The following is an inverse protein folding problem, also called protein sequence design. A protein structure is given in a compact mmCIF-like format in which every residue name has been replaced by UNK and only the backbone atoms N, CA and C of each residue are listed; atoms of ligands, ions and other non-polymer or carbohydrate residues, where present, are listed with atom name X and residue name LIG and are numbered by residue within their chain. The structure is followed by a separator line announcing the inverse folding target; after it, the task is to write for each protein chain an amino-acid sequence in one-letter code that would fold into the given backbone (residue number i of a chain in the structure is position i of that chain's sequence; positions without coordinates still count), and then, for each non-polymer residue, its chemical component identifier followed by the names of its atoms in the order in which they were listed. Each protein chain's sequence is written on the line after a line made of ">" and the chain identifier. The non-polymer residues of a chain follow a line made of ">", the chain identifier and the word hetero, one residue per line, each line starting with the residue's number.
data_IF_496430630729
#
_entry.id   IF_496430630729
#
_cell.length_a   1.000
_cell.length_b   1.000
_cell.length_c   1.000
_cell.angle_alpha   90.00
_cell.angle_beta   90.00
_cell.angle_gamma   90.00
#
_symmetry.space_group_name_H-M   'P 1'
#
loop_
_entity.id
_entity.type
_entity.pdbx_description
1 polymer ?
#
# COMPACT_ATOMS: atom_id res chain seq x y z
N UNK A 1 19.98 5.86 -0.31
CA UNK A 1 19.39 6.95 0.17
C UNK A 1 18.52 7.79 -0.68
N UNK A 2 17.56 8.36 -0.41
CA UNK A 2 17.02 9.48 -1.26
C UNK A 2 17.32 10.41 -0.62
N UNK A 3 18.07 11.76 -0.99
CA UNK A 3 18.33 12.74 -0.60
C UNK A 3 16.97 13.94 -0.73
N UNK A 4 16.02 13.34 -1.86
CA UNK A 4 15.14 13.67 -2.40
C UNK A 4 13.91 13.83 -1.18
N UNK A 5 12.54 14.42 -1.01
CA UNK A 5 11.53 14.78 -0.42
C UNK A 5 11.05 13.56 -0.72
N UNK A 6 10.33 12.56 0.20
CA UNK A 6 9.70 11.26 0.10
C UNK A 6 8.30 11.66 -0.14
N UNK A 7 7.68 11.43 -1.61
CA UNK A 7 6.55 11.36 -1.59
C UNK A 7 5.14 11.50 -0.32
N UNK A 8 4.16 12.61 -0.74
CA UNK A 8 3.43 12.56 0.65
C UNK A 8 2.58 10.95 1.10
N UNK A 9 2.79 10.63 1.99
CA UNK A 9 2.35 8.89 2.43
C UNK A 9 3.23 8.38 2.14
N UNK A 10 4.34 7.90 1.75
CA UNK A 10 5.49 6.92 1.60
C UNK A 10 6.54 7.29 2.53
N UNK A 11 6.43 5.92 3.42
CA UNK A 11 7.66 6.11 4.81
C UNK A 11 8.73 6.26 4.34
N UNK A 12 10.05 6.79 5.29
CA UNK A 12 11.15 7.00 5.46
C UNK A 12 12.06 5.99 5.10
N UNK A 13 11.02 5.20 5.99
CA UNK A 13 12.09 3.91 6.14
C UNK A 13 11.00 2.78 6.75
N UNK A 14 11.30 1.28 5.88
CA UNK A 14 10.21 -0.03 6.37
C UNK A 14 11.29 -0.71 6.66
N UNK A 15 10.91 -1.57 7.59
CA UNK A 15 11.62 -2.69 8.54
C UNK A 15 11.53 -3.88 7.64
N UNK A 16 12.17 -4.82 7.11
CA UNK A 16 12.84 -5.96 6.53
C UNK A 16 12.37 -6.85 7.50
N UNK A 17 12.51 -7.24 8.33
CA UNK A 17 12.72 -8.49 9.43
C UNK A 17 11.92 -8.31 10.79
N UNK A 18 11.30 -9.50 11.05
CA UNK A 18 10.57 -9.54 12.34
C UNK A 18 11.27 -9.93 13.51
N UNK A 19 12.53 -10.15 13.13
CA UNK A 19 13.53 -11.22 14.30
C UNK A 19 14.23 -10.70 15.31
N UNK A 20 14.13 -11.03 16.49
CA UNK A 20 14.08 -10.16 17.84
C UNK A 20 15.96 -9.65 17.75
N UNK A 21 16.76 -10.61 17.20
CA UNK A 21 17.71 -10.40 16.54
C UNK A 21 18.02 -8.96 15.99
N UNK A 22 17.05 -8.92 14.87
CA UNK A 22 17.78 -7.72 14.27
C UNK A 22 17.16 -6.24 14.95
N UNK A 23 16.08 -6.66 15.56
CA UNK A 23 15.12 -5.38 15.99
C UNK A 23 16.17 -4.08 16.68
N UNK A 24 17.29 -4.71 17.77
CA UNK A 24 17.88 -3.60 18.17
C UNK A 24 18.79 -2.85 16.98
N UNK A 25 19.50 -3.38 16.05
CA UNK A 25 19.86 -3.00 14.98
C UNK A 25 18.68 -1.67 14.11
N UNK A 26 17.59 -2.75 13.91
CA UNK A 26 16.48 -1.18 13.06
C UNK A 26 16.54 -0.16 14.27
N UNK A 27 16.29 -0.61 15.21
CA UNK A 27 16.43 0.69 16.48
C UNK A 27 17.61 1.36 16.48
N UNK A 28 18.71 1.22 16.10
CA UNK A 28 19.40 1.99 15.93
C UNK A 28 19.62 2.84 14.68
N UNK A 29 19.11 1.96 14.07
CA UNK A 29 19.38 2.87 12.31
C UNK A 29 18.26 3.43 12.51
N UNK A 30 17.03 3.81 12.67
CA UNK A 30 15.77 4.38 13.00
C UNK A 30 16.29 5.57 14.16
N UNK A 31 17.23 5.56 14.93
CA UNK A 31 17.38 6.62 16.31
C UNK A 31 18.89 7.26 15.11
N UNK A 32 19.49 6.65 13.76
CA UNK A 32 20.40 7.66 13.15
C UNK A 32 20.19 8.62 12.10
N UNK A 33 19.11 7.71 11.82
CA UNK A 33 17.99 8.68 10.49
C UNK A 33 17.23 9.87 11.12
N UNK A 34 17.04 9.57 12.80
CA UNK A 34 16.53 10.62 13.39
C UNK A 34 17.19 12.15 13.37
N UNK A 35 18.36 11.70 14.10
CA UNK A 35 19.52 12.77 14.35
C UNK A 35 20.48 12.92 12.78
N UNK A 36 19.64 12.24 11.83
CA UNK A 36 20.23 13.04 10.28
C UNK A 36 19.18 13.99 9.95
N UNK A 37 19.39 15.63 9.43
CA UNK A 37 18.66 16.36 9.03
C UNK A 37 17.66 16.21 7.74
N UNK A 38 16.97 15.10 7.59
CA UNK A 38 16.20 14.65 6.77
C UNK A 38 14.73 15.63 6.81
N UNK A 39 14.78 16.12 5.36
CA UNK A 39 13.64 17.17 5.61
C UNK A 39 12.41 16.57 5.26
N UNK A 40 10.96 17.36 5.46
CA UNK A 40 10.17 16.61 6.26
C UNK A 40 9.22 16.00 7.24
N UNK A 41 8.39 15.68 7.12
CA UNK A 41 7.30 14.35 8.22
C UNK A 41 7.82 13.11 8.01
N UNK A 42 9.09 12.59 9.10
CA UNK A 42 9.70 11.78 9.04
C UNK A 42 8.00 10.15 9.41
N UNK A 43 8.61 9.45 8.48
CA UNK A 43 7.67 7.91 9.05
C UNK A 43 8.38 6.45 8.64
N UNK A 44 8.01 5.61 9.43
CA UNK A 44 8.38 4.68 9.60
C UNK A 44 7.32 3.39 9.22
N UNK A 45 7.18 2.52 8.57
CA UNK A 45 6.76 1.63 8.70
C UNK A 45 7.13 0.16 9.42
N UNK A 46 6.34 -0.02 10.11
CA UNK A 46 6.79 -1.10 11.04
C UNK A 46 5.96 -2.48 10.11
N UNK A 47 6.73 -3.07 9.56
CA UNK A 47 5.92 -4.22 8.35
C UNK A 47 5.71 -5.18 9.46
N UNK A 48 5.85 -5.66 10.07
CA UNK A 48 5.46 -6.35 11.32
C UNK A 48 4.65 -6.30 12.51
N UNK A 49 4.98 -5.37 12.81
CA UNK A 49 4.63 -4.46 14.40
C UNK A 49 4.95 -4.81 15.51
N UNK A 50 6.83 -5.06 15.36
CA UNK A 50 7.71 -5.51 16.25
C UNK A 50 8.46 -4.29 16.67
N UNK A 51 7.97 -3.09 16.57
CA UNK A 51 8.62 -2.16 17.23
C UNK A 51 7.76 -0.81 17.97
N UNK A 52 8.71 -0.36 19.46
CA UNK A 52 7.96 0.11 20.17
C UNK A 52 8.62 1.56 20.05
N UNK A 53 8.36 2.73 19.06
CA UNK A 53 8.70 3.98 18.99
C UNK A 53 8.24 4.86 19.39
N UNK A 54 6.71 4.59 20.14
CA UNK A 54 6.33 6.01 20.54
C UNK A 54 7.19 6.28 21.99
N UNK A 55 8.15 5.73 22.53
CA UNK A 55 9.63 6.30 23.57
C UNK A 55 10.46 6.88 22.50
N UNK A 56 10.34 6.89 22.03
CA UNK A 56 11.10 7.43 20.44
C UNK A 56 10.95 8.65 19.84
N UNK A 57 9.52 9.38 20.49
CA UNK A 57 9.06 10.42 19.93
C UNK A 57 8.17 10.30 18.61
N UNK A 58 7.88 8.92 18.31
CA UNK A 58 6.76 8.88 16.92
C UNK A 58 5.30 8.62 17.71
N UNK A 59 4.70 9.35 16.73
CA UNK A 59 3.12 8.70 17.42
C UNK A 59 2.36 7.64 15.84
N UNK A 60 1.65 7.23 16.27
CA UNK A 60 1.00 6.14 15.33
C UNK A 60 0.26 6.63 14.39
N UNK A 61 0.47 6.96 13.12
CA UNK A 61 -0.10 7.34 12.22
C UNK A 61 -1.07 6.29 11.85
N UNK A 62 -1.20 5.18 11.80
CA UNK A 62 -2.03 4.02 11.22
C UNK A 62 -1.48 2.54 11.34
N UNK A 63 -2.47 1.64 11.95
CA UNK A 63 -2.85 0.90 12.66
C UNK A 63 -3.24 0.15 11.37
N UNK A 64 -2.81 -1.02 10.46
CA UNK A 64 -3.40 -1.58 9.55
C UNK A 64 -2.99 -3.04 9.40
N UNK A 65 -3.77 -4.14 8.54
CA UNK A 65 -2.99 -5.40 8.92
C UNK A 65 -2.73 -5.56 7.10
N UNK A 66 -1.45 -6.61 6.91
CA UNK A 66 -1.25 -7.13 5.71
C UNK A 66 -2.46 -8.00 5.05
N UNK A 67 -3.00 -8.05 3.32
CA UNK A 67 -3.87 -8.39 2.92
C UNK A 67 -3.26 -9.44 1.85
N UNK A 68 -4.12 -10.39 1.71
CA UNK A 68 -2.95 -11.39 0.33
C UNK A 68 -4.33 -11.53 -0.50
N UNK A 69 -4.64 -11.81 -1.85
CA UNK A 69 -5.23 -12.94 -2.79
C UNK A 69 -4.18 -13.49 -3.52
N UNK A 70 -4.71 -14.86 -3.46
CA UNK A 70 -4.40 -15.56 -5.05
C UNK A 70 -5.42 -15.47 -5.59
N UNK A 71 -4.76 -14.77 -6.90
CA UNK A 71 -5.55 -14.17 -7.97
C UNK A 71 -6.69 -15.06 -8.74
N UNK A 72 -8.13 -15.18 -8.77
CA UNK A 72 -9.14 -15.86 -9.22
C UNK A 72 -8.52 -15.58 -10.58
N UNK A 73 -9.22 -16.76 -12.09
CA UNK A 73 -9.75 -16.52 -13.36
C UNK A 73 -11.55 -16.21 -12.93
N UNK A 74 -11.46 -14.90 -13.40
CA UNK A 74 -12.70 -14.07 -13.39
C UNK A 74 -12.82 -12.75 -14.42
N UNK A 75 -13.94 -11.84 -14.44
CA UNK A 75 -14.49 -10.91 -14.82
C UNK A 75 -14.51 -10.44 -13.93
N UNK A 76 -14.15 -8.57 -14.49
CA UNK A 76 -14.15 -7.34 -13.26
C UNK A 76 -15.84 -7.39 -13.34
N UNK A 77 -16.57 -6.89 -12.06
CA UNK A 77 -17.16 -6.78 -11.57
C UNK A 77 -18.45 -5.57 -12.67
N UNK A 78 -19.32 -5.82 -13.47
CA UNK A 78 -20.14 -4.98 -13.83
C UNK A 78 -20.55 -3.65 -13.32
N UNK A 79 -20.54 -2.93 -14.27
CA UNK A 79 -20.89 -1.23 -14.10
C UNK A 79 -20.03 -0.40 -13.49
N UNK A 80 -18.97 -1.26 -13.83
CA UNK A 80 -17.81 0.07 -13.62
C UNK A 80 -16.45 -0.09 -15.08
N UNK A 81 -16.56 1.19 -15.67
CA UNK A 81 -15.68 0.62 -16.79
C UNK A 81 -14.34 0.84 -16.15
N UNK A 82 -13.68 0.29 -16.33
CA UNK A 82 -12.12 0.34 -15.76
C UNK A 82 -10.96 0.58 -17.26
N UNK A 83 -10.30 1.66 -16.93
CA UNK A 83 -9.07 2.19 -17.98
C UNK A 83 -8.23 2.14 -17.12
N UNK A 84 -7.07 1.25 -18.22
CA UNK A 84 -5.81 1.65 -17.81
C UNK A 84 -5.09 2.96 -17.98
N UNK A 85 -4.90 4.19 -17.15
CA UNK A 85 -3.88 4.78 -17.48
C UNK A 85 -2.61 5.03 -17.98
N UNK A 86 -1.99 6.08 -19.00
CA UNK A 86 -0.89 6.12 -19.52
C UNK A 86 -0.21 7.03 -19.30
N UNK A 87 -0.70 7.88 -18.55
CA UNK A 87 -0.08 9.42 -18.25
C UNK A 87 -0.62 10.00 -17.16
N UNK A 88 -0.10 10.93 -16.42
CA UNK A 88 -0.63 11.61 -15.00
C UNK A 88 -0.02 12.87 -14.78
N UNK A 89 -0.50 14.04 -14.31
CA UNK A 89 -0.39 15.21 -13.97
C UNK A 89 1.06 14.96 -12.95
N UNK A 90 0.87 13.69 -12.16
CA UNK A 90 2.07 14.08 -11.50
C UNK A 90 3.43 12.87 -12.02
N UNK A 91 4.32 12.92 -11.35
CA UNK A 91 5.52 11.99 -11.69
C UNK A 91 5.08 10.75 -11.00
N UNK A 92 4.57 9.82 -11.73
CA UNK A 92 4.54 8.40 -11.41
C UNK A 92 5.31 7.42 -12.31
N UNK A 93 5.37 6.27 -11.87
CA UNK A 93 6.29 5.63 -13.11
C UNK A 93 5.67 4.75 -14.23
N UNK A 94 5.01 5.63 -15.08
CA UNK A 94 4.26 5.16 -16.42
C UNK A 94 5.24 4.60 -17.33
N UNK A 95 6.41 4.82 -17.26
CA UNK A 95 7.31 4.05 -17.98
C UNK A 95 7.94 2.63 -17.58
N UNK A 96 7.26 1.95 -16.64
CA UNK A 96 7.69 1.37 -15.53
C UNK A 96 6.44 0.19 -15.93
N UNK A 97 7.18 -1.14 -16.84
CA UNK A 97 6.67 -2.56 -16.77
C UNK A 97 6.01 -3.07 -16.14
N UNK A 98 6.82 -2.73 -14.87
CA UNK A 98 6.38 -3.43 -13.71
C UNK A 98 4.70 -2.20 -12.87
N UNK A 99 4.92 -1.15 -13.52
CA UNK A 99 3.43 -0.28 -13.13
C UNK A 99 2.58 -0.32 -13.84
N UNK A 100 1.26 -0.19 -13.28
CA UNK A 100 -0.01 -0.15 -13.97
C UNK A 100 -1.17 0.80 -12.60
N UNK A 101 -1.67 1.89 -13.14
CA UNK A 101 -2.65 2.60 -12.49
C UNK A 101 -3.93 2.74 -13.61
N UNK A 102 -5.09 2.51 -12.64
CA UNK A 102 -6.15 2.08 -13.26
C UNK A 102 -7.63 2.41 -12.51
N UNK A 103 -8.67 3.47 -13.53
CA UNK A 103 -9.33 4.14 -12.77
C UNK A 103 -10.76 3.54 -13.40
N UNK A 104 -11.21 3.46 -13.04
CA UNK A 104 -13.04 2.93 -13.10
C UNK A 104 -13.99 4.06 -13.05
N UNK A 105 -15.23 3.71 -14.50
CA UNK A 105 -15.84 5.08 -14.36
C UNK A 105 -17.09 4.74 -14.18
N UNK A 106 -18.26 5.34 -13.82
CA UNK A 106 -19.61 5.12 -13.69
C UNK A 106 -19.91 6.39 -14.81
N UNK A 107 -20.33 6.53 -16.16
CA UNK A 107 -20.83 7.72 -17.09
C UNK A 107 -19.78 8.06 -17.05
N UNK A 108 -19.60 9.83 -16.60
CA UNK A 108 -18.49 10.53 -17.26
C UNK A 108 -17.46 10.76 -15.33
N UNK A 109 -17.88 10.12 -14.14
CA UNK A 109 -17.61 10.23 -13.04
C UNK A 109 -16.32 9.19 -12.77
N UNK A 110 -15.49 9.53 -12.24
CA UNK A 110 -14.00 8.46 -11.88
C UNK A 110 -15.03 8.35 -10.23
N UNK A 111 -15.19 6.53 -10.44
CA UNK A 111 -16.12 6.40 -9.13
C UNK A 111 -15.09 5.68 -8.08
N UNK A 112 -13.76 4.87 -8.63
CA UNK A 112 -13.16 3.71 -8.00
C UNK A 112 -11.71 4.16 -8.87
N UNK A 113 -10.36 3.48 -8.15
CA UNK A 113 -9.40 3.73 -8.97
C UNK A 113 -8.26 3.03 -8.21
N UNK A 114 -6.90 1.94 -8.33
CA UNK A 114 -5.98 1.48 -7.96
C UNK A 114 -4.75 1.60 -8.17
N UNK A 115 -4.02 1.39 -7.56
CA UNK A 115 -2.26 1.05 -8.57
C UNK A 115 -1.55 0.06 -8.06
N UNK A 116 -0.94 -0.89 -9.18
CA UNK A 116 -0.08 -2.01 -9.05
C UNK A 116 0.84 -1.70 -9.16
N UNK A 117 1.70 -2.54 -8.28
CA UNK A 117 3.40 -2.59 -8.48
C UNK A 117 3.65 -4.17 -8.56
N UNK A 118 4.66 -4.69 -9.29
CA UNK A 118 5.28 -5.85 -9.74
C UNK A 118 6.84 -5.53 -8.61
N UNK A 119 7.01 -6.35 -7.90
CA UNK A 119 7.92 -6.44 -7.58
C UNK A 119 8.29 -7.93 -6.83
N UNK A 120 9.17 -8.12 -6.39
CA UNK A 120 10.05 -9.61 -5.82
C UNK A 120 8.43 -10.60 -5.83
N UNK A 121 8.21 -11.06 -6.90
CA UNK A 121 7.34 -12.55 -7.12
C UNK A 121 5.39 -12.20 -6.56
N UNK A 122 5.62 -10.89 -6.44
CA UNK A 122 4.05 -10.61 -5.90
C UNK A 122 3.55 -9.32 -6.79
N UNK A 123 2.14 -8.99 -6.66
CA UNK A 123 1.90 -7.63 -7.30
C UNK A 123 1.31 -6.64 -5.81
N UNK A 124 2.50 -5.81 -5.40
CA UNK A 124 1.47 -4.79 -4.70
C UNK A 124 0.53 -4.17 -5.37
N UNK A 125 -0.95 -3.78 -4.12
CA UNK A 125 -2.15 -2.74 -4.75
C UNK A 125 -2.00 -2.18 -3.63
N UNK A 126 -1.91 -0.53 -4.10
CA UNK A 126 -2.49 0.91 -3.24
C UNK A 126 -3.24 1.53 -3.86
N UNK A 127 -3.23 2.77 -2.89
CA UNK A 127 -4.74 3.91 -3.15
C UNK A 127 -5.30 3.16 -4.18
N UNK A 128 -5.95 2.25 -3.50
CA UNK A 128 -7.41 2.10 -3.37
C UNK A 128 -8.12 2.88 -3.19
N UNK A 129 -8.96 3.50 -4.66
CA UNK A 129 -10.35 4.25 -4.11
C UNK A 129 -11.40 3.52 -4.72
N UNK A 130 -12.83 3.85 -4.09
CA UNK A 130 -14.00 3.44 -4.11
C UNK A 130 -14.72 4.18 -3.14
N UNK A 131 -16.40 4.18 -4.24
CA UNK A 131 -17.60 4.72 -3.11
C UNK A 131 -17.64 3.35 -2.44
N UNK A 132 -18.30 3.75 -1.01
CA UNK A 132 -18.85 3.21 0.04
C UNK A 132 -19.62 1.59 -0.52
N UNK A 133 -20.90 2.17 -1.50
CA UNK A 133 -21.65 1.21 -2.09
C UNK A 133 -20.98 0.32 -2.90
N UNK A 134 -19.79 0.66 -3.27
CA UNK A 134 -19.08 -0.59 -4.49
C UNK A 134 -17.70 -0.84 -4.10
N UNK A 135 -17.22 -0.39 -2.80
CA UNK A 135 -16.07 -1.51 -2.03
C UNK A 135 -16.03 -2.28 -2.63
N UNK A 136 -16.66 -3.67 -2.03
CA UNK A 136 -16.33 -5.10 -2.41
C UNK A 136 -16.29 -5.28 -3.43
N UNK A 137 -17.03 -4.91 -4.60
CA UNK A 137 -17.02 -4.83 -6.40
C UNK A 137 -15.61 -4.46 -7.01
N UNK A 138 -14.83 -3.07 -6.10
CA UNK A 138 -13.81 -2.52 -6.62
C UNK A 138 -12.51 -3.23 -6.29
N UNK A 139 -12.70 -4.07 -5.35
CA UNK A 139 -11.42 -4.75 -4.56
C UNK A 139 -11.25 -6.32 -5.78
N UNK A 140 -12.82 -6.95 -5.96
CA UNK A 140 -12.65 -8.21 -6.72
C UNK A 140 -11.88 -7.40 -8.12
N UNK A 141 -12.41 -6.39 -8.62
CA UNK A 141 -12.57 -5.52 -9.87
C UNK A 141 -10.50 -5.66 -9.90
N UNK A 142 -9.91 -4.96 -8.95
CA UNK A 142 -8.88 -4.65 -8.81
C UNK A 142 -7.73 -6.58 -8.76
N UNK A 143 -8.31 -7.09 -8.31
CA UNK A 143 -8.12 -8.49 -8.35
C UNK A 143 -7.68 -9.10 -9.62
N UNK A 144 -8.71 -8.76 -10.42
CA UNK A 144 -8.87 -9.38 -11.96
C UNK A 144 -8.08 -8.74 -13.06
N UNK A 145 -7.96 -7.07 -12.27
CA UNK A 145 -6.90 -6.16 -13.11
C UNK A 145 -5.44 -6.76 -12.81
N UNK A 146 -5.21 -6.97 -12.18
CA UNK A 146 -3.90 -7.77 -11.62
C UNK A 146 -3.26 -9.02 -11.85
N UNK A 147 -4.53 -9.93 -12.07
CA UNK A 147 -4.30 -11.37 -12.66
C UNK A 147 -4.36 -10.77 -14.11
N UNK A 148 -4.82 -10.04 -14.78
CA UNK A 148 -4.46 -9.75 -16.25
C UNK A 148 -3.19 -8.99 -17.01
N UNK A 149 -2.97 -8.51 -15.69
CA UNK A 149 -1.52 -7.16 -15.86
C UNK A 149 -0.64 -7.80 -15.31
N UNK A 150 0.11 -9.03 -14.35
CA UNK A 150 0.45 -9.73 -14.02
C UNK A 150 0.18 -11.15 -13.64
N UNK A 151 -0.01 -11.79 -14.50
CA UNK A 151 -0.29 -13.26 -14.39
C UNK A 151 0.43 -14.21 -13.61
N UNK A 152 -0.31 -14.69 -12.63
CA UNK A 152 -0.15 -15.55 -11.54
C UNK A 152 0.90 -15.40 -10.69
N UNK A 153 0.38 -13.80 -10.22
CA UNK A 153 1.15 -13.33 -9.25
C UNK A 153 0.21 -13.53 -7.88
N UNK A 154 0.22 -13.37 -6.68
CA UNK A 154 -0.01 -12.82 -5.98
C UNK A 154 -0.70 -11.76 -5.84
N UNK A 155 -2.01 -11.09 -5.34
CA UNK A 155 -1.95 -9.53 -4.96
C UNK A 155 -1.62 -9.38 -3.10
N UNK A 156 -0.81 -8.58 -2.91
CA UNK A 156 -0.22 -8.26 -1.68
C UNK A 156 -0.77 -6.71 -1.52
N UNK A 157 -1.43 -6.15 0.01
CA UNK A 157 -1.60 -4.94 0.01
C UNK A 157 -1.78 -4.70 1.94
N UNK A 158 -1.97 -3.60 2.56
CA UNK A 158 -3.01 -3.34 3.78
C UNK A 158 -3.87 -2.77 3.75
N UNK A 159 -4.46 -3.17 4.79
CA UNK A 159 -5.76 -2.01 4.74
C UNK A 159 -6.24 -1.96 6.83
N UNK A 160 -7.15 -0.84 6.93
CA UNK A 160 -7.70 -0.91 8.18
C UNK A 160 -9.40 -0.28 7.84
N UNK A 161 -10.11 -0.51 8.64
CA UNK A 161 -11.51 -0.36 9.30
C UNK A 161 -12.13 -0.76 8.38
N UNK A 162 -13.09 0.04 7.47
CA UNK A 162 -13.75 -0.61 6.38
C UNK A 162 -13.30 -1.12 4.83
N UNK A 163 -11.87 -0.23 4.36
CA UNK A 163 -11.13 -1.37 3.43
C UNK A 163 -10.81 -1.85 4.01
N UNK A 164 -10.48 -2.33 4.75
CA UNK A 164 -10.22 -3.75 5.51
C UNK A 164 -11.14 -5.09 5.30
N UNK A 165 -12.80 -4.72 5.40
CA UNK A 165 -13.76 -5.41 5.92
C UNK A 165 -14.20 -5.36 4.37
N UNK A 166 -13.79 -4.78 3.52
CA UNK A 166 -14.10 -4.55 2.02
C UNK A 166 -13.64 -5.42 1.56
N UNK A 167 -12.32 -5.57 1.72
CA UNK A 167 -11.12 -6.00 1.20
C UNK A 167 -11.55 -7.94 0.99
N UNK A 168 -11.17 -8.02 2.56
CA UNK A 168 -12.05 -9.29 3.37
C UNK A 168 -13.30 -10.30 2.28
N UNK A 169 -13.92 -9.27 2.30
CA UNK A 169 -15.28 -9.48 1.81
C UNK A 169 -15.24 -9.67 0.39
N UNK A 170 -14.22 -9.53 -0.74
CA UNK A 170 -13.89 -9.30 -1.71
C UNK A 170 -13.22 -10.56 -1.85
N UNK A 171 -12.68 -11.47 -0.98
CA UNK A 171 -11.59 -12.90 -1.19
C UNK A 171 -10.41 -12.44 -0.86
N UNK A 172 -10.25 -11.23 -0.21
CA UNK A 172 -8.27 -11.41 0.08
C UNK A 172 -8.12 -11.75 1.73
N UNK A 173 -7.20 -12.71 1.86
CA UNK A 173 -7.03 -13.60 3.24
C UNK A 173 -6.32 -12.53 4.22
N UNK A 174 -6.93 -12.34 5.80
CA UNK A 174 -6.35 -11.35 6.67
C UNK A 174 -4.63 -11.98 7.16
N UNK A 175 -3.54 -11.22 6.64
CA UNK A 175 -2.08 -11.18 7.62
C UNK A 175 -1.42 -10.95 8.67
N UNK A 176 -0.83 -10.31 8.70
CA UNK A 176 -0.47 -10.18 10.34
C UNK A 176 -0.60 -8.71 10.04
N UNK A 177 -0.55 -7.94 11.63
CA UNK A 177 -0.72 -6.61 11.84
C UNK A 177 0.75 -5.97 11.24
N UNK A 178 0.27 -5.07 10.93
CA UNK A 178 1.82 -3.86 10.52
C UNK A 178 1.11 -2.14 11.29
N UNK A 179 2.14 -1.71 11.24
CA UNK A 179 2.15 0.08 11.91
C UNK A 179 2.76 1.08 11.01
N UNK A 180 2.12 2.10 11.21
CA UNK A 180 2.83 3.08 10.34
C UNK A 180 2.89 4.21 11.44
N UNK A 181 4.22 4.48 12.03
CA UNK A 181 5.12 5.47 12.91
C UNK A 181 5.03 6.92 11.69
N UNK A 182 4.72 8.02 12.65
CA UNK A 182 5.41 9.23 12.10
C UNK A 182 6.03 10.00 13.46
N UNK A 183 6.54 10.73 13.12
CA UNK A 183 7.84 11.50 14.03
C UNK A 183 6.67 12.77 14.26
N UNK A 184 6.88 12.67 15.94
CA UNK A 184 5.77 13.75 16.57
C UNK A 184 5.89 15.01 16.32
N UNK A 185 5.08 15.87 16.66
CA UNK A 185 5.74 17.35 16.51
C UNK A 185 6.29 17.41 17.58
N UNK A 186 7.03 18.49 17.92
CA UNK A 186 7.53 19.52 18.66
C UNK A 186 6.65 20.60 18.64
#
# INVERSE_FOLDING_TARGET
>A
MNADEVPRFYPNAVTLTATEADRAGQLETIEILQKSNLPGRWAVKDSFNTLDLGRRGFDVLLEASWIRAVVPMGEATAGIEWRRETEASTPLPFGDDNFAMFTGRRGFGIVAGGMLYRCDGVVGLTNVVAEAADAVSVWRSLIVLAARTFPRLPVVGYESGAELSAALDAGFELGDPLKVWVRSRD
#
